data_IF_331495482004
#
_entry.id   IF_331495482004
#
_cell.length_a   1.000
_cell.length_b   1.000
_cell.length_c   1.000
_cell.angle_alpha   90.00
_cell.angle_beta   90.00
_cell.angle_gamma   90.00
#
_symmetry.space_group_name_H-M   'P 1'
#
loop_
_entity.id
_entity.type
_entity.pdbx_description
1 polymer ?
#
# COMPACT_ATOMS: atom_id res chain seq x y z
N UNK A 1 24.54 13.07 15.86
CA UNK A 1 23.94 12.09 17.24
C UNK A 1 23.60 10.76 16.24
N UNK A 2 24.54 10.29 16.86
CA UNK A 2 24.44 8.45 16.19
C UNK A 2 22.94 7.58 16.12
N UNK A 3 22.50 7.84 17.47
CA UNK A 3 20.71 7.95 17.34
C UNK A 3 19.88 8.16 16.75
N UNK A 4 20.21 9.21 16.13
CA UNK A 4 19.70 9.79 15.02
C UNK A 4 19.85 9.07 13.21
N UNK A 5 21.05 9.15 13.53
CA UNK A 5 21.64 8.94 12.32
C UNK A 5 20.80 7.45 11.97
N UNK A 6 21.18 6.26 12.99
CA UNK A 6 20.64 5.11 12.71
C UNK A 6 19.05 5.47 12.81
N UNK A 7 18.34 5.74 13.00
CA UNK A 7 17.00 6.25 13.53
C UNK A 7 16.45 6.55 11.89
N UNK A 8 17.21 7.49 11.17
CA UNK A 8 16.96 8.05 10.00
C UNK A 8 17.36 7.04 9.12
N UNK A 9 18.30 5.96 8.94
CA UNK A 9 18.96 5.03 7.96
C UNK A 9 17.49 3.87 8.07
N UNK A 10 17.10 3.63 9.36
CA UNK A 10 15.93 2.70 9.42
C UNK A 10 14.73 3.03 8.67
N UNK A 11 14.68 4.01 8.96
CA UNK A 11 13.14 5.00 8.24
C UNK A 11 13.78 4.44 6.77
N UNK A 12 14.77 4.92 6.23
CA UNK A 12 15.08 5.00 4.73
C UNK A 12 15.16 3.90 4.30
N UNK A 13 15.26 2.61 4.96
CA UNK A 13 15.40 1.13 4.70
C UNK A 13 13.81 0.49 4.38
N UNK A 14 13.36 0.37 5.56
CA UNK A 14 11.62 -0.08 5.67
C UNK A 14 11.14 0.85 4.47
N UNK A 15 10.98 2.03 3.97
CA UNK A 15 10.72 2.85 2.94
C UNK A 15 11.22 2.49 1.49
N UNK A 16 12.09 1.69 1.50
CA UNK A 16 12.83 0.99 0.61
C UNK A 16 11.74 0.04 -0.04
N UNK A 17 11.93 -1.20 1.29
CA UNK A 17 11.39 -2.57 1.23
C UNK A 17 9.96 -2.35 1.04
N UNK A 18 9.07 -1.01 1.72
CA UNK A 18 7.51 -0.45 1.47
C UNK A 18 7.25 -0.91 -0.23
N UNK A 19 8.27 0.05 -1.28
CA UNK A 19 8.07 0.29 -2.60
C UNK A 19 8.32 -0.77 -3.38
N UNK A 20 9.23 -1.91 -2.65
CA UNK A 20 9.35 -3.07 -3.35
C UNK A 20 8.20 -4.04 -3.09
N UNK A 21 7.53 -3.65 -1.67
CA UNK A 21 6.77 -4.72 -1.92
C UNK A 21 5.09 -4.19 -2.68
N UNK A 22 4.87 -2.93 -2.17
CA UNK A 22 4.04 -2.08 -3.02
C UNK A 22 4.26 -2.81 -4.70
N UNK A 23 5.31 -2.40 -5.26
CA UNK A 23 5.58 -2.76 -6.39
C UNK A 23 5.49 -3.89 -7.27
N UNK A 24 4.89 -5.03 -5.81
CA UNK A 24 4.72 -6.45 -6.45
C UNK A 24 3.37 -6.81 -6.80
N UNK A 25 2.42 -5.65 -5.52
CA UNK A 25 1.02 -6.03 -5.67
C UNK A 25 0.62 -5.03 -6.70
N UNK A 26 0.98 -3.73 -6.89
CA UNK A 26 0.68 -3.21 -8.63
C UNK A 26 0.90 -3.97 -9.98
N UNK A 27 2.02 -4.83 -9.73
CA UNK A 27 2.61 -5.57 -10.84
C UNK A 27 1.66 -6.78 -10.96
N UNK A 28 1.24 -7.30 -10.07
CA UNK A 28 -0.12 -8.41 -9.83
C UNK A 28 -1.40 -7.86 -10.27
N UNK A 29 -1.64 -6.21 -10.50
CA UNK A 29 -2.97 -6.03 -10.30
C UNK A 29 -2.76 -4.80 -11.14
N UNK A 30 -2.65 -4.95 -12.54
CA UNK A 30 -2.65 -3.70 -13.64
C UNK A 30 -3.98 -2.86 -13.50
N UNK A 31 -4.84 -3.47 -13.45
CA UNK A 31 -6.32 -2.97 -13.10
C UNK A 31 -6.94 -2.02 -12.07
N UNK A 32 -5.55 -1.68 -10.63
CA UNK A 32 -5.65 -0.75 -10.09
C UNK A 32 -5.08 0.48 -10.54
N UNK A 33 -4.46 0.79 -11.77
CA UNK A 33 -4.02 1.80 -12.41
C UNK A 33 -3.16 2.95 -11.29
N UNK A 34 -2.08 2.16 -10.84
CA UNK A 34 -0.87 2.89 -9.70
C UNK A 34 0.05 2.60 -10.59
N UNK A 35 0.59 2.67 -11.41
CA UNK A 35 2.18 2.59 -12.24
C UNK A 35 2.30 3.64 -11.69
N UNK A 36 1.99 5.05 -11.66
CA UNK A 36 2.43 6.26 -11.32
C UNK A 36 3.23 6.25 -10.09
N UNK A 37 2.85 4.84 -8.90
CA UNK A 37 3.69 5.16 -7.65
C UNK A 37 4.80 3.77 -7.93
N UNK A 38 5.06 3.48 -8.64
CA UNK A 38 6.55 2.58 -9.39
C UNK A 38 7.55 3.98 -9.42
N UNK A 39 8.18 3.96 -8.40
CA UNK A 39 8.69 5.51 -7.93
C UNK A 39 10.52 4.92 -8.59
N UNK A 40 10.56 3.89 -8.17
CA UNK A 40 12.59 3.46 -7.71
C UNK A 40 13.41 3.43 -9.48
N UNK A 41 12.19 2.92 -10.45
CA UNK A 41 13.23 3.38 -11.69
C UNK A 41 13.27 4.50 -12.23
N UNK A 42 12.90 5.65 -11.36
CA UNK A 42 12.79 7.15 -11.91
C UNK A 42 14.32 7.67 -11.51
N UNK A 43 14.78 7.01 -10.72
CA UNK A 43 15.77 7.35 -10.05
C UNK A 43 17.28 7.22 -11.23
N UNK A 44 18.13 8.01 -11.18
CA UNK A 44 18.63 8.01 -12.30
C UNK A 44 20.41 8.45 -11.29
N UNK A 45 21.17 6.97 -11.08
CA UNK A 45 22.24 6.85 -10.35
C UNK A 45 23.61 7.61 -10.60
N UNK A 46 23.71 7.82 -11.72
CA UNK A 46 24.62 8.38 -12.26
C UNK A 46 24.55 9.90 -12.45
N UNK A 47 23.39 10.66 -12.82
CA UNK A 47 23.14 11.50 -12.64
C UNK A 47 22.78 12.46 -11.66
N UNK A 48 22.18 11.48 -10.36
CA UNK A 48 21.87 11.96 -8.81
C UNK A 48 20.59 12.65 -9.30
N UNK A 49 19.81 12.16 -10.01
CA UNK A 49 18.69 13.18 -10.35
C UNK A 49 17.48 11.60 -10.59
N UNK A 50 16.65 12.36 -9.74
CA UNK A 50 15.10 11.71 -9.60
C UNK A 50 14.01 12.45 -10.73
N UNK A 51 13.53 11.69 -12.08
CA UNK A 51 12.63 12.22 -12.67
C UNK A 51 11.51 11.85 -12.50
N UNK A 52 10.50 12.97 -12.63
CA UNK A 52 9.32 12.67 -12.54
C UNK A 52 8.18 14.28 -13.55
N UNK A 53 7.67 13.82 -14.19
CA UNK A 53 6.57 14.53 -14.83
C UNK A 53 7.53 15.01 -16.06
N UNK A 54 8.49 14.65 -16.65
CA UNK A 54 9.82 15.36 -17.67
C UNK A 54 10.78 16.20 -17.10
N UNK A 55 10.72 16.32 -15.53
CA UNK A 55 11.90 17.31 -14.83
C UNK A 55 12.62 16.36 -14.42
N UNK A 56 13.58 17.04 -14.23
CA UNK A 56 14.91 16.38 -13.62
C UNK A 56 14.67 16.95 -12.38
N UNK A 57 15.00 16.24 -10.76
CA UNK A 57 14.99 16.26 -9.52
C UNK A 57 16.43 16.23 -9.27
N UNK A 58 17.37 17.15 -8.48
CA UNK A 58 18.34 16.82 -8.37
C UNK A 58 18.17 16.10 -6.65
N UNK A 59 18.71 14.78 -6.27
CA UNK A 59 19.10 14.21 -5.46
C UNK A 59 20.34 14.45 -4.39
N UNK A 60 20.20 14.61 -3.62
CA UNK A 60 20.86 15.15 -2.07
C UNK A 60 21.60 14.14 -1.29
N UNK A 61 21.33 13.24 -1.57
CA UNK A 61 21.15 11.68 -1.11
C UNK A 61 20.72 10.76 -1.70
N UNK A 62 22.02 9.60 -2.86
CA UNK A 62 21.49 8.78 -3.45
C UNK A 62 22.22 7.72 -3.10
N UNK A 63 22.60 7.13 -1.70
CA UNK A 63 23.02 6.18 -1.54
C UNK A 63 21.80 5.13 -0.93
N UNK A 64 21.78 4.22 -1.94
CA UNK A 64 20.40 3.27 -1.73
C UNK A 64 21.45 1.50 -1.77
N UNK A 65 21.88 1.05 -0.94
CA UNK A 65 22.36 0.30 -1.08
C UNK A 65 22.01 -1.26 -1.79
N UNK A 66 20.75 -1.12 -1.61
CA UNK A 66 19.84 -2.48 -1.55
C UNK A 66 19.01 -2.80 -3.10
N UNK A 67 18.80 -1.27 -3.67
CA UNK A 67 18.46 -0.79 -4.83
C UNK A 67 19.41 -1.40 -6.13
N UNK A 68 19.32 -2.26 -6.90
CA UNK A 68 19.69 -2.41 -8.05
C UNK A 68 19.15 -1.83 -8.99
N UNK A 69 19.71 -0.98 -10.26
CA UNK A 69 19.39 0.13 -10.96
C UNK A 69 18.44 -0.76 -12.15
N UNK A 70 19.24 -2.54 -12.44
CA UNK A 70 18.53 -2.79 -13.29
C UNK A 70 17.34 -3.74 -12.81
N UNK A 71 16.73 -4.27 -11.43
CA UNK A 71 15.45 -4.67 -11.02
C UNK A 71 15.37 -3.74 -9.39
N UNK A 72 15.28 -2.38 -9.86
CA UNK A 72 15.07 -1.69 -8.32
C UNK A 72 13.41 -2.36 -7.31
N UNK A 73 13.09 -3.28 -7.70
CA UNK A 73 12.19 -3.58 -7.14
C UNK A 73 12.17 -5.41 -6.22
N UNK A 74 13.29 -5.74 -6.25
CA UNK A 74 13.51 -7.25 -6.38
C UNK A 74 13.53 -6.91 -4.92
N UNK A 75 13.65 -7.67 -4.07
CA UNK A 75 14.04 -7.81 -2.48
C UNK A 75 15.24 -7.98 -2.18
N UNK A 76 16.20 -7.43 -1.40
CA UNK A 76 17.83 -8.64 -1.29
C UNK A 76 16.92 -9.71 -0.48
N UNK A 77 18.06 -10.35 -0.36
CA UNK A 77 17.97 -11.52 0.87
C UNK A 77 18.05 -11.13 2.48
N UNK A 78 18.62 -9.83 2.57
CA UNK A 78 18.69 -9.56 3.91
C UNK A 78 17.12 -8.63 3.89
N UNK A 79 16.59 -7.83 3.21
CA UNK A 79 15.54 -7.35 3.18
C UNK A 79 14.19 -8.60 3.08
N UNK A 80 14.72 -9.65 2.40
CA UNK A 80 13.19 -10.77 2.82
C UNK A 80 13.43 -11.38 4.28
N UNK A 81 14.80 -11.43 4.83
CA UNK A 81 14.56 -11.66 6.23
C UNK A 81 14.01 -11.26 7.29
N UNK A 82 14.02 -9.31 6.99
CA UNK A 82 13.14 -8.75 8.09
C UNK A 82 12.07 -8.77 7.58
N UNK A 83 11.27 -8.58 6.15
CA UNK A 83 10.06 -8.55 5.73
C UNK A 83 9.35 -10.13 6.50
N UNK A 84 10.38 -11.09 6.53
CA UNK A 84 9.75 -12.56 7.19
C UNK A 84 9.62 -12.36 9.11
N UNK A 85 10.25 -11.84 9.64
CA UNK A 85 10.71 -11.46 10.73
C UNK A 85 9.72 -10.82 11.48
N UNK A 86 9.43 -9.46 10.52
CA UNK A 86 8.44 -8.32 11.07
C UNK A 86 6.93 -9.07 10.57
N UNK A 87 6.52 -10.00 9.78
CA UNK A 87 5.55 -10.46 9.57
C UNK A 87 4.97 -11.84 10.79
N UNK A 88 6.25 -12.48 11.12
CA UNK A 88 6.16 -13.18 12.09
C UNK A 88 6.10 -12.39 13.41
N UNK A 89 6.47 -11.26 13.60
CA UNK A 89 5.98 -10.63 15.07
C UNK A 89 4.72 -10.04 14.86
N UNK A 90 4.39 -9.84 13.89
CA UNK A 90 2.68 -8.82 13.96
C UNK A 90 1.89 -10.11 13.99
N UNK A 91 1.88 -11.54 13.28
CA UNK A 91 1.03 -12.70 13.43
C UNK A 91 1.01 -13.33 14.87
N UNK A 92 2.19 -12.87 15.39
CA UNK A 92 2.52 -13.66 16.27
C UNK A 92 2.15 -12.89 17.66
N UNK A 93 1.22 -11.71 17.30
CA UNK A 93 1.12 -11.13 18.57
C UNK A 93 -0.65 -11.27 19.02
N UNK A 94 -0.48 -11.58 19.89
CA UNK A 94 -2.16 -12.57 20.15
C UNK A 94 -2.56 -11.28 20.43
N UNK A 95 -2.30 -10.10 21.29
CA UNK A 95 -2.97 -8.95 21.20
C UNK A 95 -3.11 -8.02 20.20
N UNK A 96 -2.69 -8.03 19.17
CA UNK A 96 -2.54 -7.42 18.28
C UNK A 96 -3.79 -7.85 17.39
N UNK A 97 -3.43 -9.37 17.00
CA UNK A 97 -4.55 -10.00 16.62
C UNK A 97 -6.46 -10.07 17.29
N UNK A 98 -6.16 -9.88 18.44
CA UNK A 98 -7.42 -9.78 18.86
C UNK A 98 -8.22 -8.09 18.79
N UNK A 99 -6.99 -7.18 18.67
CA UNK A 99 -7.52 -5.99 18.25
C UNK A 99 -7.82 -5.98 16.92
N UNK A 100 -6.71 -6.22 16.04
CA UNK A 100 -7.29 -6.00 14.28
C UNK A 100 -9.04 -6.98 14.44
N UNK A 101 -9.07 -7.88 14.70
CA UNK A 101 -10.23 -9.31 14.85
C UNK A 101 -11.73 -8.17 15.41
N UNK A 102 -11.32 -7.35 16.08
CA UNK A 102 -12.34 -6.05 16.54
C UNK A 102 -12.16 -5.07 15.13
N UNK A 103 -11.59 -4.81 14.96
CA UNK A 103 -11.16 -3.25 13.81
C UNK A 103 -12.26 -3.67 12.73
N UNK A 104 -11.93 -4.93 12.36
CA UNK A 104 -12.80 -5.95 11.31
C UNK A 104 -13.91 -5.94 11.48
N UNK A 105 -14.25 -6.75 12.62
CA UNK A 105 -15.75 -7.35 12.55
C UNK A 105 -16.95 -5.86 12.78
N UNK A 106 -16.08 -4.99 13.58
CA UNK A 106 -17.20 -3.61 13.92
C UNK A 106 -16.96 -2.82 13.19
N UNK A 107 -15.70 -2.46 12.53
CA UNK A 107 -15.24 -1.45 12.30
C UNK A 107 -16.33 -1.10 10.90
N UNK A 108 -16.29 0.68 10.31
CA UNK A 108 -17.04 0.49 8.83
C UNK A 108 -16.26 1.42 8.63
N UNK A 109 -16.41 1.62 6.74
CA UNK A 109 -15.52 2.11 6.28
C UNK A 109 -16.16 4.21 6.40
N UNK A 110 -17.47 3.91 6.55
CA UNK A 110 -18.41 5.03 6.99
C UNK A 110 -19.59 4.71 7.91
N UNK A 111 -19.98 6.29 8.46
CA UNK A 111 -21.06 6.17 9.52
C UNK A 111 -21.84 7.52 9.27
N UNK A 112 -23.21 6.73 9.36
CA UNK A 112 -24.24 8.52 9.88
C UNK A 112 -24.75 8.21 10.56
N UNK A 113 -24.87 9.88 11.60
CA UNK A 113 -24.83 10.11 12.99
C UNK A 113 -25.73 11.15 12.72
N UNK A 114 -26.66 11.55 13.53
CA UNK A 114 -27.32 12.70 13.34
C UNK A 114 -27.19 13.44 11.95
N UNK A 115 -27.97 12.99 10.93
CA UNK A 115 -27.53 13.31 9.31
C UNK A 115 -25.95 14.07 9.13
N UNK A 116 -24.81 13.74 9.67
CA UNK A 116 -23.40 13.75 9.09
C UNK A 116 -22.95 12.11 8.62
N UNK A 117 -22.41 12.48 7.39
CA UNK A 117 -21.80 11.22 6.96
C UNK A 117 -20.21 11.65 7.71
N UNK A 118 -20.19 10.32 8.34
CA UNK A 118 -17.92 10.37 8.90
C UNK A 118 -17.81 8.98 7.95
N UNK A 119 -16.90 9.57 7.36
CA UNK A 119 -15.57 8.98 6.72
C UNK A 119 -14.44 8.87 7.28
N UNK A 120 -13.66 8.27 6.66
CA UNK A 120 -11.86 8.58 6.72
C UNK A 120 -11.29 8.54 5.19
N UNK A 121 -10.48 9.42 4.93
CA UNK A 121 -9.77 9.21 3.91
C UNK A 121 -10.80 10.40 2.63
N UNK A 122 -10.80 10.05 1.68
CA UNK A 122 -10.74 10.53 0.44
C UNK A 122 -12.08 9.57 -0.03
N UNK A 123 -13.52 10.51 -1.09
CA UNK A 123 -13.94 9.84 -1.78
C UNK A 123 -13.54 10.32 -2.98
N UNK A 124 -13.35 9.34 -3.86
CA UNK A 124 -12.82 9.14 -5.36
C UNK A 124 -13.46 9.80 -6.23
N UNK A 125 -13.46 11.13 -6.63
CA UNK A 125 -14.10 11.93 -7.50
C UNK A 125 -13.91 12.31 -8.61
N UNK A 126 -14.42 12.70 -9.73
CA UNK A 126 -13.46 12.83 -11.12
C UNK A 126 -13.51 14.67 -11.00
N UNK A 127 -12.61 15.39 -12.13
CA UNK A 127 -12.16 16.51 -11.78
C UNK A 127 -13.29 17.92 -12.49
N UNK A 128 -14.57 17.34 -12.43
CA UNK A 128 -15.82 17.76 -12.35
C UNK A 128 -16.82 17.97 -11.36
N UNK A 129 -16.20 17.32 -9.84
CA UNK A 129 -16.35 16.96 -8.58
C UNK A 129 -18.06 15.86 -8.82
N UNK A 130 -17.93 15.06 -9.63
CA UNK A 130 -18.94 14.15 -9.33
C UNK A 130 -17.80 13.02 -9.00
N UNK A 131 -18.95 12.49 -8.71
CA UNK A 131 -18.07 10.73 -8.09
C UNK A 131 -17.40 9.63 -9.02
N UNK A 132 -16.61 9.37 -8.93
CA UNK A 132 -15.90 8.34 -9.54
C UNK A 132 -16.10 7.42 -9.57
N UNK A 133 -16.41 6.07 -10.44
CA UNK A 133 -16.44 4.90 -10.83
C UNK A 133 -15.03 4.59 -10.74
N UNK A 134 -15.14 3.83 -9.88
CA UNK A 134 -13.90 2.49 -9.75
C UNK A 134 -14.54 1.24 -9.95
N UNK A 135 -13.72 -0.10 -10.78
CA UNK A 135 -13.58 -0.97 -11.36
C UNK A 135 -13.41 -1.92 -10.17
N UNK A 136 -14.12 -2.74 -9.71
CA UNK A 136 -14.00 -4.38 -8.84
C UNK A 136 -14.21 -5.05 -9.34
N UNK A 137 -13.08 -6.17 -9.53
CA UNK A 137 -13.79 -7.48 -10.13
C UNK A 137 -14.83 -7.69 -11.16
N UNK A 138 -14.61 -6.38 -11.98
CA UNK A 138 -15.21 -6.31 -13.76
C UNK A 138 -17.09 -5.65 -12.93
N UNK A 139 -17.07 -5.18 -12.02
CA UNK A 139 -18.02 -4.38 -11.62
C UNK A 139 -17.89 -3.17 -11.02
N UNK A 140 -18.41 -1.98 -11.58
CA UNK A 140 -18.46 -0.75 -10.81
C UNK A 140 -19.39 -0.90 -9.67
N UNK A 141 -18.44 0.65 -8.72
CA UNK A 141 -19.01 0.99 -7.61
C UNK A 141 -18.47 2.34 -7.68
N UNK A 142 -19.28 3.32 -6.94
CA UNK A 142 -19.07 4.65 -6.72
C UNK A 142 -19.89 5.05 -5.31
N UNK A 143 -19.13 6.20 -4.38
CA UNK A 143 -19.83 6.37 -3.46
C UNK A 143 -19.84 5.42 -2.35
N UNK A 144 -21.11 5.77 -1.36
CA UNK A 144 -21.95 4.61 -0.45
C UNK A 144 -21.25 3.31 -1.14
N UNK A 145 -21.83 2.81 -2.40
CA UNK A 145 -21.81 1.71 -2.88
C UNK A 145 -20.22 1.06 -2.83
N UNK A 146 -18.99 1.99 -3.28
CA UNK A 146 -17.85 1.59 -3.11
C UNK A 146 -17.37 1.39 -1.83
N UNK A 147 -17.90 2.12 -0.62
CA UNK A 147 -17.21 2.00 0.49
C UNK A 147 -18.24 0.80 1.13
N UNK A 148 -18.89 0.42 0.91
CA UNK A 148 -19.53 -0.87 0.89
C UNK A 148 -18.76 -2.32 0.72
N UNK A 149 -18.16 -1.86 -0.74
CA UNK A 149 -17.70 -3.04 -1.54
C UNK A 149 -16.15 -3.10 -0.71
N UNK A 150 -15.70 -1.76 -0.61
CA UNK A 150 -14.28 -1.42 -0.16
C UNK A 150 -14.41 -3.06 1.67
N UNK A 151 -15.12 -2.28 2.54
CA UNK A 151 -15.34 -2.42 3.33
C UNK A 151 -15.98 -4.26 3.48
N UNK A 152 -16.55 -5.07 2.81
CA UNK A 152 -17.15 -6.39 2.58
C UNK A 152 -15.30 -7.22 1.77
N UNK A 153 -14.63 -6.19 1.44
CA UNK A 153 -13.08 -6.71 0.80
C UNK A 153 -12.46 -6.87 2.08
N UNK A 154 -12.40 -5.63 2.64
CA UNK A 154 -11.43 -5.73 4.00
C UNK A 154 -12.01 -7.15 4.65
N UNK A 155 -12.91 -7.50 4.73
CA UNK A 155 -13.65 -8.57 5.97
C UNK A 155 -13.21 -10.05 4.65
N UNK A 156 -13.48 -9.74 3.59
CA UNK A 156 -12.93 -10.97 2.90
C UNK A 156 -11.26 -11.30 3.00
N UNK A 157 -10.53 -10.39 3.15
CA UNK A 157 -9.05 -10.37 3.30
C UNK A 157 -9.05 -10.96 4.46
N UNK A 158 -9.50 -10.71 5.74
CA UNK A 158 -9.27 -11.27 6.98
C UNK A 158 -9.85 -12.71 7.56
N UNK A 159 -11.17 -12.73 7.23
CA UNK A 159 -11.91 -13.78 8.09
C UNK A 159 -12.12 -15.15 6.78
N UNK A 160 -12.28 -14.92 5.06
CA UNK A 160 -12.34 -15.66 4.48
C UNK A 160 -11.57 -16.40 4.62
N UNK A 161 -11.75 -18.05 4.28
CA UNK A 161 -11.01 -19.41 4.40
C UNK A 161 -10.16 -19.18 2.85
N UNK A 162 -9.32 -20.19 2.60
CA UNK A 162 -7.81 -19.69 1.90
C UNK A 162 -8.81 -20.10 0.64
N UNK A 163 -9.36 -20.89 0.48
CA UNK A 163 -10.46 -21.31 -0.92
C UNK A 163 -11.15 -20.37 -1.27
N UNK A 164 -11.19 -19.24 -0.85
CA UNK A 164 -12.20 -18.31 -0.96
C UNK A 164 -11.12 -17.35 -2.38
N UNK A 165 -12.57 -17.67 -3.25
CA UNK A 165 -12.11 -16.99 -4.98
C UNK A 165 -11.14 -15.24 -4.99
N UNK A 166 -11.97 -14.87 -3.97
CA UNK A 166 -11.91 -13.05 -4.01
C UNK A 166 -10.78 -12.82 -2.28
N UNK A 167 -10.27 -13.42 -2.00
CA UNK A 167 -9.39 -13.65 -0.65
C UNK A 167 -8.04 -12.79 -1.47
N UNK A 168 -7.41 -13.69 -2.38
CA UNK A 168 -6.43 -12.93 -2.53
C UNK A 168 -6.15 -11.70 -3.20
N UNK A 169 -6.83 -11.16 -4.25
CA UNK A 169 -7.52 -10.14 -4.40
C UNK A 169 -7.47 -8.55 -3.49
N UNK A 170 -9.17 -9.65 -2.66
CA UNK A 170 -9.15 -8.80 -1.12
C UNK A 170 -7.58 -8.14 -0.65
N UNK A 171 -6.54 -9.34 -0.15
CA UNK A 171 -5.45 -8.84 0.45
C UNK A 171 -4.70 -7.57 0.00
N UNK A 172 -4.57 -7.92 -1.88
CA UNK A 172 -3.56 -6.78 -2.54
C UNK A 172 -4.60 -5.69 -2.58
N UNK A 173 -5.44 -5.58 -2.85
CA UNK A 173 -6.65 -4.24 -2.72
C UNK A 173 -6.65 -3.61 -1.37
N UNK A 174 -6.44 -4.06 -0.52
CA UNK A 174 -6.25 -3.41 1.11
C UNK A 174 -4.92 -3.03 1.67
#
# INVERSE_FOLDING_TARGET
DKTLRLISQMHKAITIIQFKLEAAAIRRHPEFDMNSRLLLHHIDFKRKVFQLDGKDYEMRDCLFPTIDPENPYQLTEEEEEIVQKLHKSFTGSEKLRKHMKCIFRYGCMYNVCNSNLLFHASMPMNADGTLKEVDILGKKYKGEALLKRVGQLIRTAYFAEEDNPEKAFARDFI
#
